data_IF_485530010866
#
_entry.id   IF_485530010866
#
_cell.length_a   1.000
_cell.length_b   1.000
_cell.length_c   1.000
_cell.angle_alpha   90.00
_cell.angle_beta   90.00
_cell.angle_gamma   90.00
#
_symmetry.space_group_name_H-M   'P 1'
#
loop_
_entity.id
_entity.type
_entity.pdbx_description
1 polymer ?
#
# COMPACT_ATOMS: atom_id res chain seq x y z
N UNK A 1 7.31 2.65 44.90
CA UNK A 1 7.90 2.79 43.49
C UNK A 1 7.76 1.84 42.58
N UNK A 2 7.38 1.54 41.78
CA UNK A 2 7.04 0.51 40.83
C UNK A 2 8.13 0.81 39.53
N UNK A 3 8.89 -0.12 39.27
CA UNK A 3 9.63 -0.08 38.27
C UNK A 3 9.45 -0.41 37.07
N UNK A 4 8.60 0.05 36.19
CA UNK A 4 8.48 -0.34 34.34
C UNK A 4 9.46 -0.65 33.97
N UNK A 5 9.31 -1.91 33.29
CA UNK A 5 9.86 -2.68 32.77
C UNK A 5 9.85 -2.06 31.66
N UNK A 6 10.93 -1.46 31.06
CA UNK A 6 10.80 -1.34 29.07
C UNK A 6 11.34 -3.02 28.15
N UNK A 7 10.19 -3.18 28.12
CA UNK A 7 10.48 -4.47 26.90
C UNK A 7 11.12 -3.85 25.47
N UNK A 8 12.55 -3.92 25.65
CA UNK A 8 13.79 -3.63 24.72
C UNK A 8 13.05 -4.21 23.54
N UNK A 9 11.98 -4.12 22.57
CA UNK A 9 11.55 -4.89 21.51
C UNK A 9 13.24 -4.87 20.54
N UNK A 10 14.18 -6.28 21.06
CA UNK A 10 14.68 -6.39 20.23
C UNK A 10 14.22 -6.80 18.52
N UNK A 11 14.48 -5.78 17.67
CA UNK A 11 13.55 -6.46 16.33
C UNK A 11 15.07 -7.26 15.72
N UNK A 12 14.74 -8.75 16.37
CA UNK A 12 15.79 -9.13 15.84
C UNK A 12 15.36 -9.71 14.36
N UNK A 13 15.66 -9.03 13.37
CA UNK A 13 15.23 -9.11 12.11
C UNK A 13 16.60 -10.32 11.54
N UNK A 14 15.87 -11.30 11.51
CA UNK A 14 16.40 -12.81 11.14
C UNK A 14 16.79 -12.24 9.73
N UNK A 15 18.24 -12.47 9.58
CA UNK A 15 18.61 -12.09 8.13
C UNK A 15 18.87 -13.67 7.47
N UNK A 16 18.01 -13.32 6.17
CA UNK A 16 18.48 -14.85 5.55
C UNK A 16 19.91 -15.30 5.44
N UNK A 17 20.10 -16.72 5.48
CA UNK A 17 21.62 -16.89 5.54
C UNK A 17 22.03 -17.03 4.05
N UNK A 18 21.28 -17.09 2.76
CA UNK A 18 21.38 -16.81 1.46
C UNK A 18 21.52 -15.46 1.31
N UNK A 19 22.40 -15.14 0.66
CA UNK A 19 22.67 -14.01 -0.13
C UNK A 19 22.90 -13.24 -1.36
N UNK A 20 22.81 -14.62 -1.97
CA UNK A 20 23.05 -14.81 -3.60
C UNK A 20 22.03 -15.31 -4.26
N UNK A 21 21.18 -15.41 -5.07
CA UNK A 21 20.35 -16.04 -6.18
C UNK A 21 21.14 -17.44 -6.58
N UNK A 22 21.00 -18.43 -6.73
CA UNK A 22 21.17 -19.56 -7.92
C UNK A 22 21.64 -18.65 -9.05
N UNK A 23 22.48 -19.58 -9.73
CA UNK A 23 22.84 -19.17 -11.53
C UNK A 23 21.08 -19.24 -12.20
N UNK A 24 20.76 -20.32 -11.58
CA UNK A 24 19.46 -20.46 -12.34
C UNK A 24 18.22 -19.62 -11.90
N UNK A 25 18.61 -19.24 -10.88
CA UNK A 25 17.53 -17.66 -10.56
C UNK A 25 17.72 -16.85 -11.06
N UNK A 26 19.08 -16.56 -11.21
CA UNK A 26 19.73 -15.07 -11.61
C UNK A 26 19.30 -15.15 -13.26
N UNK A 27 19.71 -16.30 -13.74
CA UNK A 27 19.15 -16.05 -15.33
C UNK A 27 17.30 -16.06 -15.96
N UNK A 28 17.06 -16.61 -14.94
CA UNK A 28 15.00 -16.39 -14.75
C UNK A 28 15.03 -15.29 -14.51
N UNK A 29 15.73 -14.31 -13.75
CA UNK A 29 15.52 -12.88 -13.06
C UNK A 29 16.07 -11.84 -14.33
N UNK A 30 17.00 -12.16 -14.86
CA UNK A 30 17.49 -11.76 -16.68
C UNK A 30 16.72 -11.51 -17.19
N UNK A 31 16.08 -13.26 -17.38
CA UNK A 31 15.07 -13.59 -19.00
C UNK A 31 14.34 -12.31 -18.84
N UNK A 32 13.20 -12.56 -17.70
CA UNK A 32 12.50 -11.69 -17.26
C UNK A 32 12.39 -10.30 -17.07
N UNK A 33 13.56 -9.46 -16.65
CA UNK A 33 13.89 -8.78 -17.08
C UNK A 33 14.33 -8.01 -18.91
N UNK A 34 14.18 -8.96 -19.70
CA UNK A 34 13.97 -8.87 -21.22
C UNK A 34 15.41 -8.18 -21.58
N UNK A 35 16.54 -8.61 -20.23
CA UNK A 35 18.12 -8.40 -20.28
C UNK A 35 18.12 -7.08 -20.15
N UNK A 36 17.23 -6.68 -19.81
CA UNK A 36 17.65 -5.14 -19.59
C UNK A 36 17.78 -4.76 -17.97
N UNK A 37 18.37 -3.56 -17.36
CA UNK A 37 17.83 -2.58 -16.15
C UNK A 37 16.25 -2.80 -15.92
N UNK A 38 15.93 -3.07 -14.81
CA UNK A 38 14.33 -2.90 -14.13
C UNK A 38 14.52 -1.58 -13.61
N UNK A 39 15.06 -0.83 -13.55
CA UNK A 39 15.08 0.74 -13.09
C UNK A 39 14.50 1.89 -14.38
N UNK A 40 13.26 2.39 -14.36
CA UNK A 40 12.92 2.60 -15.54
C UNK A 40 13.40 3.90 -15.70
N UNK A 41 14.30 4.33 -15.02
CA UNK A 41 14.79 5.95 -15.45
C UNK A 41 16.36 5.61 -16.01
N UNK A 42 16.55 4.01 -16.17
CA UNK A 42 17.80 3.69 -17.26
C UNK A 42 17.33 2.83 -17.92
N UNK A 43 16.77 2.07 -17.89
CA UNK A 43 16.25 1.02 -18.92
C UNK A 43 17.58 0.08 -19.81
N UNK A 44 18.75 0.31 -19.53
CA UNK A 44 19.86 0.16 -20.29
C UNK A 44 19.70 -1.18 -20.93
N UNK A 45 20.37 -1.86 -21.89
CA UNK A 45 20.48 -3.15 -22.35
C UNK A 45 21.82 -3.33 -20.97
N UNK A 46 21.62 -4.95 -20.05
CA UNK A 46 22.83 -5.16 -19.75
C UNK A 46 23.43 -6.64 -19.90
N UNK A 47 24.56 -6.93 -20.63
CA UNK A 47 24.97 -8.47 -20.37
C UNK A 47 24.40 -9.14 -18.95
N UNK A 48 24.66 -10.95 -19.20
CA UNK A 48 24.41 -11.35 -18.01
C UNK A 48 25.64 -11.16 -17.07
N UNK A 49 26.76 -11.40 -17.77
CA UNK A 49 27.75 -11.06 -16.66
C UNK A 49 28.05 -9.63 -15.95
N UNK A 50 27.37 -8.64 -16.62
CA UNK A 50 27.18 -7.40 -16.11
C UNK A 50 26.08 -7.37 -15.02
N UNK A 51 24.91 -8.76 -14.84
CA UNK A 51 23.71 -7.69 -14.06
C UNK A 51 23.84 -8.33 -12.64
N UNK A 52 23.85 -7.18 -11.78
CA UNK A 52 23.58 -7.58 -10.33
C UNK A 52 21.96 -7.40 -9.81
N UNK A 53 22.34 -8.24 -8.96
CA UNK A 53 21.05 -8.39 -8.47
C UNK A 53 20.88 -7.59 -7.41
N UNK A 54 19.60 -6.54 -7.46
CA UNK A 54 18.80 -5.69 -6.45
C UNK A 54 17.99 -6.70 -5.62
N UNK A 55 18.00 -5.99 -4.41
CA UNK A 55 16.70 -6.41 -3.50
C UNK A 55 15.51 -5.17 -3.04
N UNK A 56 14.14 -5.59 -3.81
CA UNK A 56 13.25 -5.28 -3.38
C UNK A 56 13.33 -4.47 -1.76
N UNK A 57 13.40 -5.16 -1.07
CA UNK A 57 13.62 -5.15 0.87
C UNK A 57 14.92 -5.60 0.96
N UNK A 58 15.66 -4.90 1.22
CA UNK A 58 17.02 -4.81 1.83
C UNK A 58 17.78 -6.30 2.25
N UNK A 59 18.73 -6.62 1.91
CA UNK A 59 18.79 -8.01 2.80
C UNK A 59 19.68 -8.00 3.98
N UNK A 60 20.12 -6.43 3.93
CA UNK A 60 20.36 -6.34 5.47
C UNK A 60 19.12 -5.99 6.73
N UNK A 61 18.17 -5.25 5.78
CA UNK A 61 16.59 -4.97 6.67
C UNK A 61 15.56 -6.59 6.56
N UNK A 62 16.72 -7.48 6.53
CA UNK A 62 15.50 -9.06 6.95
C UNK A 62 15.00 -8.75 5.02
N UNK A 63 15.27 -8.64 4.28
CA UNK A 63 14.51 -8.91 3.21
C UNK A 63 15.43 -10.61 2.63
N UNK A 64 14.24 -11.36 2.07
CA UNK A 64 14.12 -12.50 1.88
C UNK A 64 15.70 -12.85 0.04
N UNK A 65 16.42 -13.77 -0.05
CA UNK A 65 17.24 -13.63 -1.20
C UNK A 65 16.46 -14.92 -2.26
N UNK A 66 15.35 -13.66 -3.13
CA UNK A 66 14.02 -15.06 -3.51
C UNK A 66 13.68 -14.13 -5.05
N UNK A 67 13.89 -15.20 -5.84
CA UNK A 67 13.18 -13.99 -7.27
C UNK A 67 11.82 -13.31 -7.09
N UNK A 68 11.19 -13.41 -6.24
CA UNK A 68 10.28 -12.26 -5.99
C UNK A 68 10.57 -10.85 -5.37
N UNK A 69 11.57 -11.07 -4.43
CA UNK A 69 12.29 -10.15 -3.69
C UNK A 69 13.53 -9.12 -4.56
N UNK A 70 13.93 -10.08 -5.79
CA UNK A 70 14.87 -9.88 -6.49
C UNK A 70 14.39 -8.68 -7.47
N UNK A 71 15.24 -8.06 -8.03
CA UNK A 71 15.60 -7.08 -9.47
C UNK A 71 17.01 -7.06 -10.30
N UNK A 72 16.61 -7.08 -11.40
CA UNK A 72 17.96 -6.80 -12.19
C UNK A 72 18.37 -5.76 -12.73
N UNK A 73 19.24 -5.49 -12.33
CA UNK A 73 20.10 -4.02 -12.25
C UNK A 73 21.55 -3.80 -12.81
N UNK A 74 21.54 -2.38 -13.55
CA UNK A 74 23.12 -2.67 -14.11
C UNK A 74 23.90 -2.45 -13.05
N UNK A 75 25.36 -2.05 -12.86
CA UNK A 75 26.05 -1.75 -11.96
C UNK A 75 25.63 -0.47 -11.07
N UNK A 76 25.46 0.35 -12.07
CA UNK A 76 25.38 2.09 -11.44
C UNK A 76 24.26 1.89 -10.75
N UNK A 77 22.83 1.41 -11.12
CA UNK A 77 21.77 1.57 -10.92
C UNK A 77 21.37 0.45 -8.94
N UNK A 78 22.30 -0.94 -8.87
CA UNK A 78 22.54 -1.30 -8.10
C UNK A 78 23.61 -0.48 -6.78
N UNK A 79 24.66 -0.01 -7.17
CA UNK A 79 25.17 1.36 -6.34
C UNK A 79 24.44 2.15 -6.12
N UNK A 80 23.59 2.50 -6.72
CA UNK A 80 22.91 3.82 -6.12
C UNK A 80 21.72 3.39 -5.53
N UNK A 81 21.27 2.08 -5.31
CA UNK A 81 20.02 1.90 -4.85
C UNK A 81 20.61 1.32 -3.19
N UNK A 82 22.23 0.67 -3.27
CA UNK A 82 22.47 0.48 -1.87
C UNK A 82 21.61 -0.21 -0.62
N UNK A 83 21.38 0.46 0.23
CA UNK A 83 20.37 -0.43 1.25
C UNK A 83 18.84 0.27 1.53
N UNK A 84 18.49 0.77 0.62
CA UNK A 84 17.22 1.65 0.36
C UNK A 84 16.49 0.37 -0.60
N UNK A 85 15.09 0.66 -0.05
CA UNK A 85 14.03 -0.08 -0.91
C UNK A 85 13.76 0.00 -1.81
N UNK A 86 13.20 -0.84 -2.59
CA UNK A 86 13.17 -0.66 -4.11
C UNK A 86 12.60 0.78 -4.34
N UNK A 87 10.90 1.01 -3.88
CA UNK A 87 10.10 1.75 -3.93
C UNK A 87 10.83 3.33 -3.24
N UNK A 88 11.78 3.09 -2.16
CA UNK A 88 12.35 4.76 -1.75
C UNK A 88 13.16 4.47 -2.66
N UNK A 89 14.25 3.73 -3.48
CA UNK A 89 15.25 3.85 -5.08
C UNK A 89 14.58 4.64 -5.81
N UNK A 90 13.33 4.40 -6.18
CA UNK A 90 12.45 4.63 -7.43
C UNK A 90 11.80 5.74 -7.22
N UNK A 91 11.54 6.35 -6.14
CA UNK A 91 11.08 7.67 -5.86
C UNK A 91 12.26 8.27 -5.48
N UNK A 92 13.52 7.73 -5.08
CA UNK A 92 15.05 8.90 -5.73
C UNK A 92 15.27 9.28 -6.73
N UNK A 93 14.57 8.24 -8.02
CA UNK A 93 14.80 8.53 -9.39
C UNK A 93 13.90 9.04 -9.58
N UNK A 94 12.86 10.30 -8.84
CA UNK A 94 11.55 10.69 -9.78
C UNK A 94 11.18 9.50 -10.24
N UNK A 95 10.93 8.61 -10.16
CA UNK A 95 9.96 8.06 -10.86
C UNK A 95 8.32 7.64 -10.24
N UNK A 96 7.47 7.81 -10.22
CA UNK A 96 6.60 8.08 -9.33
C UNK A 96 5.86 6.73 -9.59
N UNK A 97 5.58 6.45 -8.42
CA UNK A 97 4.36 4.70 -7.86
C UNK A 97 3.24 5.20 -8.45
N UNK A 98 2.66 4.89 -9.92
CA UNK A 98 1.14 4.76 -10.14
C UNK A 98 0.24 4.24 -9.77
N UNK A 99 0.63 2.95 -8.43
CA UNK A 99 -0.39 1.87 -7.85
C UNK A 99 -0.36 2.58 -6.48
N UNK A 100 0.52 3.60 -6.16
CA UNK A 100 0.85 4.56 -4.35
C UNK A 100 -0.64 5.60 -5.06
N UNK A 101 -0.13 6.36 -6.52
CA UNK A 101 -0.88 7.40 -6.62
C UNK A 101 -2.43 7.22 -6.99
N UNK A 102 -2.57 5.71 -7.37
CA UNK A 102 -3.71 5.46 -7.60
C UNK A 102 -4.62 4.58 -6.36
N UNK A 103 -4.02 3.97 -5.19
CA UNK A 103 -4.50 3.88 -4.50
C UNK A 103 -4.70 4.73 -3.46
N UNK A 104 -4.20 5.98 -3.75
CA UNK A 104 -4.34 7.74 -2.83
C UNK A 104 -5.66 8.25 -3.59
N UNK A 105 -5.46 8.04 -4.83
CA UNK A 105 -7.20 8.06 -5.29
C UNK A 105 -7.78 7.95 -5.31
N UNK A 106 -8.28 6.71 -5.04
CA UNK A 106 -9.06 5.74 -4.26
C UNK A 106 -9.80 5.74 -3.29
N UNK A 107 -8.49 6.55 -2.02
CA UNK A 107 -9.24 6.60 -0.94
C UNK A 107 -9.21 7.77 -1.01
N UNK A 108 -9.38 8.85 -1.94
CA UNK A 108 -10.39 10.30 -1.29
C UNK A 108 -11.32 10.01 -1.86
N UNK A 109 -11.96 9.08 -2.87
CA UNK A 109 -13.30 8.98 -3.03
C UNK A 109 -14.42 8.77 -2.25
N UNK A 110 -15.30 8.96 -2.33
CA UNK A 110 -17.00 8.49 -1.27
C UNK A 110 -17.45 7.19 -1.59
N UNK A 111 -17.72 6.64 -0.50
CA UNK A 111 -18.44 5.48 -0.38
C UNK A 111 -19.38 4.75 -2.04
N UNK A 112 -20.20 5.97 -2.49
CA UNK A 112 -21.04 6.02 -3.36
C UNK A 112 -20.09 5.97 -4.64
N UNK A 113 -19.18 6.64 -4.72
CA UNK A 113 -18.30 6.83 -6.05
C UNK A 113 -17.72 5.18 -6.23
N UNK A 114 -17.32 5.21 -5.29
CA UNK A 114 -16.71 3.63 -5.01
C UNK A 114 -17.11 2.63 -5.34
N UNK A 115 -18.72 2.58 -4.89
CA UNK A 115 -19.87 1.76 -5.65
C UNK A 115 -20.24 1.27 -6.88
N UNK A 116 -20.15 2.85 -7.45
CA UNK A 116 -20.46 2.92 -9.05
C UNK A 116 -19.09 2.40 -10.02
N UNK A 117 -18.13 2.83 -9.36
CA UNK A 117 -17.09 2.36 -10.15
C UNK A 117 -17.38 0.76 -9.90
N UNK A 118 -17.36 -0.11 -8.86
CA UNK A 118 -17.35 -1.76 -8.74
C UNK A 118 -18.22 -1.89 -9.96
N UNK A 119 -19.69 -1.13 -10.03
CA UNK A 119 -21.28 -1.49 -10.62
C UNK A 119 -20.47 -1.39 -11.99
N UNK A 120 -19.92 -0.17 -12.40
CA UNK A 120 -19.31 -0.33 -13.96
C UNK A 120 -18.25 -1.17 -14.22
N UNK A 121 -17.88 -1.75 -13.46
CA UNK A 121 -16.92 -2.54 -13.56
C UNK A 121 -17.61 -4.15 -13.44
N UNK A 122 -18.82 -4.38 -13.18
CA UNK A 122 -19.05 -5.46 -12.96
C UNK A 122 -18.42 -6.53 -11.49
N UNK A 123 -17.53 -5.56 -11.02
CA UNK A 123 -16.97 -6.23 -9.65
C UNK A 123 -18.48 -6.10 -8.37
N UNK A 124 -18.45 -7.90 -8.03
CA UNK A 124 -19.06 -8.23 -6.58
C UNK A 124 -17.97 -7.93 -5.84
N UNK A 125 -18.74 -6.86 -4.24
CA UNK A 125 -17.64 -6.87 -3.19
C UNK A 125 -18.31 -7.26 -2.28
N UNK A 126 -18.00 -8.54 -1.83
CA UNK A 126 -18.62 -9.16 -0.67
C UNK A 126 -18.19 -8.83 0.61
N UNK A 127 -19.10 -8.33 1.36
CA UNK A 127 -18.82 -8.35 2.73
C UNK A 127 -18.64 -9.75 4.07
N UNK A 128 -17.72 -9.12 4.94
CA UNK A 128 -17.40 -10.15 5.63
C UNK A 128 -18.52 -10.31 6.77
N UNK A 129 -18.41 -12.23 6.73
CA UNK A 129 -19.41 -12.92 7.51
C UNK A 129 -18.62 -12.90 9.17
N UNK A 130 -19.87 -12.71 9.60
CA UNK A 130 -19.50 -12.94 11.33
C UNK A 130 -19.86 -14.36 11.61
N UNK A 131 -19.31 -14.85 12.26
CA UNK A 131 -19.34 -15.76 12.48
C UNK A 131 -20.08 -15.87 14.11
N UNK A 132 -21.92 -16.17 14.07
CA UNK A 132 -22.46 -16.03 14.97
C UNK A 132 -21.32 -16.63 16.35
N UNK A 133 -21.68 -16.60 17.52
CA UNK A 133 -21.81 -17.15 18.96
C UNK A 133 -23.25 -18.10 19.03
N UNK A 134 -22.68 -19.05 19.88
CA UNK A 134 -24.13 -19.93 19.78
C UNK A 134 -25.37 -19.27 20.73
N UNK A 135 -25.52 -18.02 21.00
CA UNK A 135 -26.62 -17.43 21.28
C UNK A 135 -26.96 -15.97 20.27
N UNK A 136 -25.81 -15.99 18.99
CA UNK A 136 -26.27 -14.77 17.94
C UNK A 136 -26.29 -15.49 16.71
N UNK A 137 -27.38 -15.51 15.68
CA UNK A 137 -26.90 -15.53 14.47
C UNK A 137 -25.57 -15.24 13.44
N UNK A 138 -25.10 -15.83 12.53
CA UNK A 138 -24.10 -15.00 11.61
C UNK A 138 -25.16 -13.74 10.60
N UNK A 139 -24.20 -12.33 11.03
CA UNK A 139 -24.15 -11.50 10.34
C UNK A 139 -23.65 -11.28 9.15
N UNK A 140 -24.19 -10.48 7.83
CA UNK A 140 -23.26 -10.12 6.86
C UNK A 140 -23.15 -8.66 7.19
N UNK A 141 -21.73 -8.42 6.95
CA UNK A 141 -21.54 -6.79 7.18
C UNK A 141 -21.69 -6.41 5.82
N UNK A 142 -21.92 -5.23 5.49
CA UNK A 142 -22.04 -4.66 4.37
C UNK A 142 -20.02 -4.21 4.12
N UNK A 143 -19.70 -4.26 2.58
CA UNK A 143 -18.59 -4.33 2.33
C UNK A 143 -18.14 -2.91 2.93
N UNK A 144 -17.00 -2.75 3.35
CA UNK A 144 -15.79 -1.60 4.03
C UNK A 144 -15.41 -1.08 2.72
N UNK A 145 -14.81 0.30 2.98
CA UNK A 145 -13.96 0.92 1.60
C UNK A 145 -12.82 0.20 1.20
N UNK A 146 -11.99 -0.12 2.44
CA UNK A 146 -11.01 -1.22 2.10
C UNK A 146 -10.99 -2.09 1.20
N UNK A 147 -12.40 -2.49 1.51
CA UNK A 147 -12.69 -3.96 0.33
C UNK A 147 -12.83 -3.71 -0.80
N UNK A 148 -13.56 -2.43 -0.87
CA UNK A 148 -13.95 -1.32 -2.12
C UNK A 148 -12.59 -1.13 -3.03
N UNK A 149 -11.79 -0.67 -2.47
CA UNK A 149 -10.07 -0.11 -2.87
C UNK A 149 -9.92 -1.33 -2.88
N UNK A 150 -9.44 -2.40 -2.15
CA UNK A 150 -8.89 -3.44 -2.61
C UNK A 150 -9.00 -4.56 -4.23
N UNK A 151 -10.50 -4.48 -4.41
CA UNK A 151 -10.97 -4.96 -5.67
C UNK A 151 -10.82 -4.09 -6.72
N UNK A 152 -11.08 -2.72 -6.78
CA UNK A 152 -10.62 -1.73 -7.84
C UNK A 152 -9.48 -1.55 -8.23
N UNK A 153 -8.37 -1.75 -7.00
CA UNK A 153 -6.85 -1.52 -7.27
C UNK A 153 -5.96 -1.70 -8.43
N UNK A 154 -6.74 -3.43 -8.95
CA UNK A 154 -6.44 -4.24 -10.34
C UNK A 154 -7.36 -3.73 -11.58
N UNK A 155 -8.34 -2.52 -11.51
CA UNK A 155 -9.30 -2.93 -12.64
C UNK A 155 -9.12 -1.40 -13.32
N UNK A 156 -9.16 -0.48 -12.26
CA UNK A 156 -9.72 0.92 -12.46
C UNK A 156 -7.97 1.35 -12.73
N UNK A 157 -8.32 2.71 -13.68
CA UNK A 157 -7.33 3.80 -14.22
C UNK A 157 -7.32 5.35 -13.30
N UNK A 158 -6.26 5.80 -13.26
CA UNK A 158 -6.46 6.94 -12.90
C UNK A 158 -7.57 7.94 -13.47
N UNK A 159 -7.36 7.80 -15.07
CA UNK A 159 -8.46 8.39 -16.00
C UNK A 159 -9.44 8.02 -15.72
N UNK A 160 -10.26 6.93 -15.20
CA UNK A 160 -11.56 6.77 -15.02
C UNK A 160 -12.18 7.26 -13.82
N UNK A 161 -10.84 7.65 -12.30
CA UNK A 161 -11.43 8.27 -11.29
C UNK A 161 -11.45 9.99 -11.79
N UNK A 162 -10.44 10.62 -12.72
CA UNK A 162 -10.58 11.88 -12.89
C UNK A 162 -11.62 12.02 -13.51
N UNK A 163 -12.33 11.27 -14.04
CA UNK A 163 -13.89 11.29 -14.65
C UNK A 163 -15.12 10.98 -14.48
N UNK A 164 -14.73 10.96 -13.02
CA UNK A 164 -16.07 10.91 -12.17
C UNK A 164 -16.74 12.10 -11.62
N UNK A 165 -17.95 12.56 -11.76
CA UNK A 165 -18.75 13.74 -11.36
C UNK A 165 -18.14 13.68 -9.75
N UNK A 166 -17.54 15.15 -9.61
CA UNK A 166 -17.54 16.35 -8.25
C UNK A 166 -18.41 15.65 -7.59
N UNK A 167 -18.70 14.79 -6.36
CA UNK A 167 -19.89 14.96 -5.43
C UNK A 167 -19.57 15.92 -4.50
N UNK A 168 -20.58 17.34 -4.86
CA UNK A 168 -20.28 18.25 -3.78
C UNK A 168 -21.15 17.83 -2.51
N UNK A 169 -19.59 17.99 -1.98
CA UNK A 169 -19.70 17.01 -0.01
C UNK A 169 -20.72 18.13 0.45
N UNK A 170 -22.00 17.44 1.17
CA UNK A 170 -22.66 18.62 1.61
C UNK A 170 -22.09 19.06 2.74
N UNK A 171 -22.10 20.14 3.05
CA UNK A 171 -21.23 20.76 4.24
C UNK A 171 -22.58 19.99 5.52
N UNK A 172 -21.05 19.89 6.37
CA UNK A 172 -21.71 19.27 7.28
C UNK A 172 -22.50 20.64 8.48
N UNK A 173 -23.33 20.89 8.44
CA UNK A 173 -24.01 21.75 9.31
C UNK A 173 -23.24 21.43 10.61
N UNK A 174 -22.64 22.26 10.83
CA UNK A 174 -21.89 22.55 12.66
C UNK A 174 -22.94 22.57 13.41
N UNK A 175 -23.17 21.28 14.12
CA UNK A 175 -24.60 21.36 15.06
C UNK A 175 -24.26 22.28 15.85
N UNK A 176 -24.77 23.51 16.13
CA UNK A 176 -24.65 24.74 16.99
C UNK A 176 -25.09 23.67 18.13
N UNK A 177 -23.33 24.02 19.23
CA UNK A 177 -23.95 23.71 20.57
C UNK A 177 -25.43 24.95 21.38
N UNK A 178 -26.08 23.88 21.55
CA UNK A 178 -27.43 24.84 22.06
C UNK A 178 -26.68 25.04 23.58
N UNK A 179 -26.65 26.55 23.42
CA UNK A 179 -26.02 26.89 25.17
C UNK A 179 -27.26 26.13 26.09
N UNK A 180 -26.49 25.60 27.21
CA UNK A 180 -27.60 25.60 28.13
C UNK A 180 -28.27 27.11 28.56
N UNK A 181 -29.30 27.11 28.52
CA UNK A 181 -30.26 28.00 29.20
C UNK A 181 -30.22 28.01 30.56
N UNK A 182 -30.02 29.40 31.06
CA UNK A 182 -29.12 29.54 32.44
C UNK A 182 -30.45 29.29 32.96
N UNK A 183 -30.38 28.48 33.91
CA UNK A 183 -30.88 28.46 35.13
C UNK A 183 -30.10 29.26 36.52
N UNK A 184 -30.88 30.25 36.10
CA UNK A 184 -30.52 31.31 37.32
C UNK A 184 -31.84 32.28 37.01
N UNK A 185 -32.73 32.18 37.55
CA UNK A 185 -33.80 33.26 37.98
C UNK A 185 -34.30 33.05 39.38
N UNK A 186 -34.56 33.43 40.00
CA UNK A 186 -34.87 34.16 41.20
C UNK A 186 -34.57 33.45 42.38
N UNK A 187 -33.86 33.44 43.01
CA UNK A 187 -34.08 33.65 44.77
C UNK A 187 -33.51 34.74 45.00
N UNK A 188 -33.78 35.61 45.60
CA UNK A 188 -33.76 36.96 45.98
C UNK A 188 -35.01 37.79 46.00
N UNK A 189 -36.04 37.53 46.87
CA UNK A 189 -37.47 38.21 46.60
C UNK A 189 -38.27 38.49 48.19
#
# INVERSE_FOLDING_TARGET
MARKSMYLFSSNTHRDRKRALSSRDKQILYLRANKRCQNPACNAKIDFTQMQVGHKRAWSKGGRTTIKNSVCLCYRCNKLQGRDSWTIFLRKQGVKDEKAGLKKSLESLSMKQLKALAKSHHLKVKGKVEEGSFLRDSRKKAPTKKQYISKLKGVVTEAEIKALPEEVRPVRKRREKKEPEGIFGSLFG
#
